data_IF_155081893039
#
_entry.id   IF_155081893039
#
_cell.length_a   1.000
_cell.length_b   1.000
_cell.length_c   1.000
_cell.angle_alpha   90.00
_cell.angle_beta   90.00
_cell.angle_gamma   90.00
#
_symmetry.space_group_name_H-M   'P 1'
#
loop_
_entity.id
_entity.type
_entity.pdbx_description
1 polymer ?
#
# COMPACT_ATOMS: atom_id res chain seq x y z
N UNK A 1 -12.02 -2.50 0.80
CA UNK A 1 -12.96 -3.67 1.00
C UNK A 1 -11.87 -4.59 0.93
N UNK A 2 -12.21 -5.45 1.08
CA UNK A 2 -11.31 -6.68 1.24
C UNK A 2 -11.92 -7.94 0.05
N UNK A 3 -10.73 -8.16 -1.12
CA UNK A 3 -11.20 -9.09 -1.58
C UNK A 3 -10.79 -10.27 -1.27
N UNK A 4 -11.76 -12.09 -1.48
CA UNK A 4 -11.76 -13.13 -1.17
C UNK A 4 -11.21 -14.33 -1.93
N UNK A 5 -10.44 -14.63 -1.70
CA UNK A 5 -9.71 -16.29 -2.27
C UNK A 5 -10.99 -16.66 -2.78
N UNK A 6 -10.60 -17.13 -4.24
CA UNK A 6 -11.86 -17.86 -4.90
C UNK A 6 -11.64 -19.70 -4.88
N UNK A 7 -12.60 -20.52 -4.81
CA UNK A 7 -12.93 -21.69 -4.55
C UNK A 7 -11.47 -22.21 -5.06
N UNK A 8 -11.37 -23.65 -4.54
CA UNK A 8 -9.69 -23.98 -4.78
C UNK A 8 -8.71 -22.76 -4.24
N UNK A 9 -9.13 -21.87 -3.42
CA UNK A 9 -7.60 -21.18 -3.14
C UNK A 9 -7.14 -20.75 -4.47
N UNK A 10 -6.02 -19.98 -4.08
CA UNK A 10 -4.82 -19.29 -5.16
C UNK A 10 -3.61 -19.37 -4.51
N UNK A 11 -2.49 -19.12 -5.38
CA UNK A 11 -1.05 -18.80 -5.47
C UNK A 11 -0.47 -17.37 -5.72
N UNK A 12 -0.06 -17.30 -4.09
CA UNK A 12 0.86 -15.83 -4.72
C UNK A 12 2.09 -15.69 -3.96
N UNK A 13 2.97 -15.83 -5.12
CA UNK A 13 4.81 -15.62 -4.78
C UNK A 13 5.01 -16.67 -3.98
N UNK A 14 4.28 -17.62 -4.55
CA UNK A 14 4.95 -19.18 -4.08
C UNK A 14 3.91 -19.52 -2.87
N UNK A 15 3.25 -18.53 -2.16
CA UNK A 15 2.57 -19.14 -1.08
C UNK A 15 0.93 -19.34 -1.42
N UNK A 16 0.38 -20.80 -0.89
CA UNK A 16 -0.74 -21.59 -0.90
C UNK A 16 -1.78 -20.23 0.05
N UNK A 17 -2.81 -19.48 -0.77
CA UNK A 17 -4.25 -18.83 -0.18
C UNK A 17 -5.36 -19.75 -0.11
N UNK A 18 -5.71 -20.01 1.36
CA UNK A 18 -6.50 -21.26 1.05
C UNK A 18 -8.20 -20.15 0.65
N UNK A 19 -8.97 -20.99 0.12
CA UNK A 19 -10.21 -20.16 -0.45
C UNK A 19 -11.12 -19.75 0.61
N UNK A 20 -11.98 -18.81 0.29
CA UNK A 20 -12.30 -17.90 1.58
C UNK A 20 -11.83 -17.23 2.22
N UNK A 21 -10.34 -17.48 2.04
CA UNK A 21 -9.48 -16.15 2.98
C UNK A 21 -9.47 -14.47 2.66
N UNK A 22 -9.88 -13.86 3.63
CA UNK A 22 -10.44 -12.27 3.04
C UNK A 22 -8.69 -11.26 3.25
N UNK A 23 -8.49 -11.12 1.78
CA UNK A 23 -7.12 -10.21 1.61
C UNK A 23 -7.71 -8.70 1.55
N UNK A 24 -7.32 -8.26 2.53
CA UNK A 24 -6.93 -6.69 2.06
C UNK A 24 -5.97 -5.89 2.83
N UNK A 25 -5.90 -4.51 2.77
CA UNK A 25 -4.21 -3.92 2.77
C UNK A 25 -4.35 -3.20 3.85
N UNK A 26 -3.62 -2.88 4.66
CA UNK A 26 -3.35 -2.36 5.98
C UNK A 26 -3.14 -0.93 5.47
N UNK A 27 -4.27 -0.02 5.34
CA UNK A 27 -4.00 1.73 5.17
C UNK A 27 -3.09 2.51 5.94
N UNK A 28 -3.12 2.26 7.31
CA UNK A 28 -2.42 2.43 8.39
C UNK A 28 -1.30 2.52 8.34
N UNK A 29 -0.25 0.93 7.61
CA UNK A 29 0.38 0.93 7.61
C UNK A 29 1.51 1.15 6.20
N UNK A 30 0.42 1.10 5.27
CA UNK A 30 0.92 1.81 3.82
C UNK A 30 1.44 3.29 4.09
N UNK A 31 -0.03 3.61 5.08
CA UNK A 31 0.57 5.58 5.21
C UNK A 31 1.68 6.06 6.06
N UNK A 32 2.31 5.06 6.84
CA UNK A 32 3.50 5.18 7.15
C UNK A 32 4.82 4.10 6.82
N UNK A 33 5.24 3.95 6.03
CA UNK A 33 6.01 2.84 5.00
C UNK A 33 7.12 4.78 5.30
N UNK A 34 8.34 4.39 5.29
CA UNK A 34 9.26 5.53 5.23
C UNK A 34 10.13 5.39 3.71
N UNK A 35 9.98 4.07 3.05
CA UNK A 35 10.11 3.90 1.84
C UNK A 35 9.21 4.53 0.54
N UNK A 36 8.37 5.17 1.13
CA UNK A 36 7.34 5.88 0.33
C UNK A 36 7.37 7.21 0.37
N UNK A 37 7.22 7.46 2.09
CA UNK A 37 6.28 8.63 2.48
C UNK A 37 7.90 9.33 2.87
N UNK A 38 8.86 8.41 2.97
CA UNK A 38 10.39 9.91 3.71
C UNK A 38 10.22 8.92 5.05
N UNK A 39 11.58 9.14 5.98
CA UNK A 39 11.65 8.93 7.50
C UNK A 39 10.84 9.58 8.39
N UNK A 40 10.36 10.69 7.88
CA UNK A 40 9.46 11.59 8.75
C UNK A 40 7.99 10.95 8.40
N UNK A 41 7.41 9.83 8.09
CA UNK A 41 6.31 9.46 7.22
C UNK A 41 5.30 9.03 8.69
N UNK A 42 5.76 9.29 10.23
CA UNK A 42 4.68 9.37 10.86
C UNK A 42 4.46 11.13 11.58
N UNK A 43 4.85 11.99 10.79
CA UNK A 43 4.54 13.20 11.02
C UNK A 43 3.44 13.88 9.69
N UNK A 44 3.36 14.92 10.32
CA UNK A 44 2.00 15.59 9.44
C UNK A 44 3.08 17.09 8.38
N UNK A 45 3.62 16.61 6.75
CA UNK A 45 4.62 17.50 6.66
C UNK A 45 3.74 17.83 5.13
N UNK A 46 2.58 18.46 5.08
CA UNK A 46 2.11 18.77 3.69
C UNK A 46 3.09 19.17 2.66
N UNK A 47 4.24 19.95 2.88
CA UNK A 47 5.31 20.18 2.04
C UNK A 47 5.76 19.08 1.44
N UNK A 48 5.64 17.93 1.78
CA UNK A 48 6.11 16.95 1.28
C UNK A 48 5.40 16.93 -0.22
N UNK A 49 4.30 17.17 0.00
CA UNK A 49 3.57 17.30 -1.91
C UNK A 49 4.18 18.07 -2.76
N UNK A 50 5.21 18.99 -2.20
CA UNK A 50 5.49 20.14 -2.79
C UNK A 50 7.40 20.37 -2.89
N UNK A 51 7.91 19.57 -2.14
CA UNK A 51 9.03 19.58 -1.84
C UNK A 51 9.49 18.09 -2.23
N UNK A 52 8.98 17.42 -3.75
CA UNK A 52 9.54 16.01 -4.02
C UNK A 52 10.00 15.92 -5.78
N UNK A 53 10.81 15.51 -6.16
CA UNK A 53 10.91 14.91 -7.60
C UNK A 53 9.21 14.01 -8.17
N UNK A 54 9.31 14.12 -9.40
CA UNK A 54 8.14 14.04 -9.99
C UNK A 54 8.42 12.09 -9.77
N UNK A 55 9.44 11.62 -9.72
CA UNK A 55 9.57 10.48 -9.62
C UNK A 55 8.67 10.10 -8.21
N UNK A 56 8.42 10.70 -6.82
CA UNK A 56 8.50 10.54 -5.88
C UNK A 56 6.93 10.82 -5.93
N UNK A 57 6.52 12.12 -6.63
CA UNK A 57 5.26 12.27 -6.73
C UNK A 57 4.31 11.34 -7.21
N UNK A 58 4.97 10.72 -8.41
CA UNK A 58 4.10 9.53 -9.26
C UNK A 58 3.80 8.52 -8.06
N UNK A 59 4.91 7.67 -7.49
CA UNK A 59 4.88 7.20 -6.23
C UNK A 59 3.60 7.41 -4.98
N UNK A 60 4.29 8.20 -4.41
CA UNK A 60 2.77 8.42 -3.64
C UNK A 60 1.58 8.71 -4.00
N UNK A 61 1.43 9.11 -5.28
CA UNK A 61 0.02 8.91 -5.99
C UNK A 61 -0.46 7.88 -6.07
N UNK A 62 0.12 6.66 -6.91
CA UNK A 62 0.21 5.91 -7.21
C UNK A 62 -0.09 4.77 -5.49
N UNK A 63 0.44 4.93 -4.76
CA UNK A 63 0.18 4.69 -2.94
C UNK A 63 -0.96 4.87 -2.56
N UNK A 64 -1.74 6.36 -3.26
CA UNK A 64 -3.04 6.39 -2.63
C UNK A 64 -4.08 5.72 -3.81
N UNK A 65 -3.94 5.71 -4.55
CA UNK A 65 -5.03 5.34 -5.83
C UNK A 65 -5.14 3.42 -4.99
N UNK A 66 -3.96 2.95 -4.21
CA UNK A 66 -4.63 1.65 -3.96
C UNK A 66 -5.43 1.25 -3.07
N UNK A 67 -6.08 2.87 -2.42
CA UNK A 67 -6.95 2.57 -1.94
C UNK A 67 -8.68 2.81 -1.58
#
# INVERSE_FOLDING_TARGET
MSKEVPKGGDTFKGHHLPEGTKVGYCAWGIFRRPDIWGEDSNEFRPERWLDCSQDQLRLMEGTLELV
#
